data_IF_874035399636
#
_entry.id   IF_874035399636
#
_cell.length_a   1.000
_cell.length_b   1.000
_cell.length_c   1.000
_cell.angle_alpha   90.00
_cell.angle_beta   90.00
_cell.angle_gamma   90.00
#
_symmetry.space_group_name_H-M   'P 1'
#
loop_
_entity.id
_entity.type
_entity.pdbx_description
1 polymer ?
#
# COMPACT_ATOMS: atom_id res chain seq x y z
N UNK A 1 -13.72 50.46 -30.91
CA UNK A 1 -12.76 49.90 -31.18
C UNK A 1 -12.67 48.47 -31.72
N UNK A 2 -13.35 47.72 -32.17
CA UNK A 2 -12.39 46.81 -33.26
C UNK A 2 -11.27 46.01 -32.97
N UNK A 3 -11.36 44.85 -33.18
CA UNK A 3 -11.46 43.63 -34.36
C UNK A 3 -11.66 42.48 -33.28
N UNK A 4 -11.95 41.66 -33.51
CA UNK A 4 -11.78 40.13 -33.81
C UNK A 4 -10.77 39.27 -34.38
N UNK A 5 -10.54 38.09 -33.49
CA UNK A 5 -10.45 36.47 -33.81
C UNK A 5 -8.57 36.43 -34.35
N UNK A 6 -8.00 35.33 -34.00
CA UNK A 6 -7.78 34.50 -35.19
C UNK A 6 -6.87 33.18 -34.57
N UNK A 7 -7.01 31.73 -34.18
CA UNK A 7 -6.23 30.74 -34.80
C UNK A 7 -4.80 30.34 -34.54
N UNK A 8 -4.67 29.06 -34.11
CA UNK A 8 -3.68 27.59 -33.87
C UNK A 8 -2.51 27.43 -34.86
N UNK A 9 -1.49 27.49 -34.40
CA UNK A 9 -0.93 25.96 -35.10
C UNK A 9 0.11 25.67 -34.46
N UNK A 10 1.25 24.26 -34.51
CA UNK A 10 1.82 23.70 -34.36
C UNK A 10 3.33 24.21 -35.09
N UNK A 11 4.84 23.75 -34.78
CA UNK A 11 5.35 22.78 -35.20
C UNK A 11 6.93 22.80 -34.31
N UNK A 12 7.51 21.85 -34.32
CA UNK A 12 8.79 21.04 -33.80
C UNK A 12 9.98 22.07 -34.33
N UNK A 13 10.94 22.45 -33.64
CA UNK A 13 12.53 22.22 -34.32
C UNK A 13 13.36 21.89 -33.80
N UNK A 14 14.00 20.64 -34.64
CA UNK A 14 15.22 19.95 -35.01
C UNK A 14 16.64 20.69 -35.65
N UNK A 15 17.42 20.72 -35.31
CA UNK A 15 18.51 20.99 -36.16
C UNK A 15 19.61 20.99 -35.07
N UNK A 16 20.32 20.04 -35.88
CA UNK A 16 22.14 21.02 -35.80
C UNK A 16 23.04 19.76 -36.83
N UNK A 17 23.41 19.43 -37.61
CA UNK A 17 24.54 18.77 -38.40
C UNK A 17 26.06 18.23 -38.35
N UNK A 18 26.85 18.07 -38.78
CA UNK A 18 27.98 17.94 -39.32
C UNK A 18 28.92 16.29 -39.05
N UNK A 19 29.09 15.34 -40.04
CA UNK A 19 30.05 15.30 -41.42
C UNK A 19 31.46 14.92 -40.72
N UNK A 20 31.92 14.35 -41.24
CA UNK A 20 32.43 13.65 -43.12
C UNK A 20 33.44 12.52 -42.98
N UNK A 21 33.05 11.81 -43.81
CA UNK A 21 34.15 11.42 -45.37
C UNK A 21 34.98 9.74 -44.52
N UNK A 22 35.09 8.92 -45.75
CA UNK A 22 35.94 7.82 -45.27
C UNK A 22 35.96 6.64 -45.97
N UNK A 23 35.79 6.36 -47.44
CA UNK A 23 35.62 4.61 -48.33
C UNK A 23 36.74 3.31 -47.61
N UNK A 24 35.56 2.28 -47.32
CA UNK A 24 36.00 0.94 -48.07
C UNK A 24 34.68 -0.07 -47.66
N UNK A 25 34.20 -0.34 -49.03
CA UNK A 25 33.36 -1.60 -49.03
C UNK A 25 33.41 -2.85 -48.57
N UNK A 26 33.13 -3.89 -47.27
CA UNK A 26 33.04 -4.85 -47.16
C UNK A 26 31.67 -5.56 -47.52
N UNK A 27 31.40 -6.70 -48.62
CA UNK A 27 30.44 -7.74 -48.76
C UNK A 27 29.39 -7.93 -47.38
N UNK A 28 28.17 -7.94 -48.79
CA UNK A 28 26.94 -8.38 -48.18
C UNK A 28 27.02 -9.12 -46.67
N UNK A 29 26.52 -8.99 -45.55
CA UNK A 29 25.91 -9.92 -44.63
C UNK A 29 24.82 -10.43 -45.37
N UNK A 30 24.48 -11.78 -45.14
CA UNK A 30 22.99 -12.24 -45.36
C UNK A 30 21.89 -11.90 -44.37
N UNK A 31 21.03 -11.67 -44.75
CA UNK A 31 20.26 -11.34 -44.04
C UNK A 31 19.41 -12.22 -42.93
N UNK A 32 19.54 -11.85 -42.26
CA UNK A 32 18.73 -12.81 -41.04
C UNK A 32 17.48 -13.05 -40.88
N UNK A 33 16.48 -13.82 -40.65
CA UNK A 33 14.87 -13.71 -40.97
C UNK A 33 14.52 -12.94 -39.63
N UNK A 34 13.51 -12.11 -39.60
CA UNK A 34 13.00 -11.18 -39.36
C UNK A 34 12.72 -11.73 -37.56
N UNK A 35 12.96 -10.73 -36.20
CA UNK A 35 12.96 -11.41 -35.24
C UNK A 35 11.25 -11.66 -35.31
N UNK A 36 10.70 -12.84 -34.62
CA UNK A 36 9.32 -13.20 -34.45
C UNK A 36 9.05 -12.36 -33.49
N UNK A 37 7.73 -11.48 -33.94
CA UNK A 37 7.39 -10.55 -33.34
C UNK A 37 7.27 -10.44 -31.74
N UNK A 38 7.09 -9.71 -30.69
CA UNK A 38 7.18 -9.78 -29.35
C UNK A 38 5.93 -10.55 -28.83
N UNK A 39 5.57 -11.77 -28.48
CA UNK A 39 4.32 -11.81 -27.47
C UNK A 39 3.33 -11.02 -27.08
N UNK A 40 2.08 -10.81 -27.60
CA UNK A 40 1.42 -9.59 -26.43
C UNK A 40 1.07 -9.91 -25.35
N UNK A 41 1.02 -8.73 -24.96
CA UNK A 41 0.82 -9.13 -23.17
C UNK A 41 0.15 -9.85 -22.54
N UNK A 42 0.61 -10.32 -21.67
CA UNK A 42 -0.21 -11.85 -21.39
C UNK A 42 -1.54 -10.84 -20.57
N UNK A 43 -2.77 -11.56 -21.24
CA UNK A 43 -4.39 -11.67 -20.58
C UNK A 43 -3.73 -11.25 -19.12
N UNK A 44 -4.51 -10.03 -18.59
CA UNK A 44 -4.32 -10.05 -16.95
C UNK A 44 -5.05 -11.57 -16.42
N UNK A 45 -4.93 -11.87 -15.54
CA UNK A 45 -5.53 -13.08 -14.53
C UNK A 45 -7.52 -13.03 -14.90
N UNK A 46 -7.86 -13.59 -14.70
CA UNK A 46 -9.56 -13.78 -13.97
C UNK A 46 -9.10 -12.99 -12.56
N UNK A 47 -10.02 -12.34 -12.42
CA UNK A 47 -10.13 -11.69 -11.00
C UNK A 47 -10.45 -12.97 -10.25
N UNK A 48 -9.30 -13.11 -8.74
CA UNK A 48 -10.05 -14.60 -8.23
C UNK A 48 -11.07 -14.91 -7.66
N UNK A 49 -11.50 -16.07 -7.70
CA UNK A 49 -12.59 -16.43 -6.97
C UNK A 49 -12.63 -15.84 -5.36
N UNK A 50 -13.68 -15.32 -4.73
CA UNK A 50 -13.57 -15.48 -3.31
C UNK A 50 -12.85 -14.26 -2.45
N UNK A 51 -12.98 -13.24 -1.61
CA UNK A 51 -12.37 -12.69 -0.98
C UNK A 51 -11.65 -13.36 0.77
N UNK A 52 -11.45 -14.38 0.51
CA UNK A 52 -10.84 -14.81 1.97
C UNK A 52 -9.66 -15.07 1.39
N UNK A 53 -8.71 -15.27 1.70
CA UNK A 53 -7.19 -15.48 1.30
C UNK A 53 -6.36 -16.25 2.59
N UNK A 54 -5.76 -17.32 2.91
CA UNK A 54 -5.26 -18.41 3.61
C UNK A 54 -3.99 -17.00 3.66
N UNK A 55 -3.26 -17.34 4.98
CA UNK A 55 -1.87 -16.55 5.50
C UNK A 55 -0.67 -17.04 4.24
N UNK A 56 0.04 -16.42 3.49
CA UNK A 56 0.77 -16.91 2.29
C UNK A 56 2.04 -17.10 3.05
N UNK A 57 2.93 -18.57 2.24
CA UNK A 57 3.88 -18.75 2.94
C UNK A 57 5.26 -17.82 2.37
N UNK A 58 5.46 -16.61 2.91
CA UNK A 58 6.19 -15.78 2.31
C UNK A 58 7.93 -16.26 2.37
N UNK A 59 8.20 -17.70 2.77
CA UNK A 59 9.47 -18.01 2.66
C UNK A 59 9.37 -18.75 1.26
N UNK A 60 8.37 -19.36 0.60
CA UNK A 60 8.16 -19.65 -1.04
C UNK A 60 8.18 -18.48 -1.55
N UNK A 61 9.08 -17.93 -2.54
CA UNK A 61 9.05 -17.14 -3.41
C UNK A 61 8.06 -17.40 -4.76
N UNK A 62 8.52 -18.57 -4.94
CA UNK A 62 7.11 -19.34 -5.83
C UNK A 62 5.33 -18.81 -5.33
N UNK A 63 5.45 -19.31 -4.29
CA UNK A 63 3.99 -19.01 -3.70
C UNK A 63 3.67 -17.61 -3.92
N UNK A 64 4.77 -16.41 -3.12
CA UNK A 64 4.31 -14.75 -3.11
C UNK A 64 4.26 -14.79 -4.82
N UNK A 65 5.15 -15.51 -5.61
CA UNK A 65 4.60 -14.46 -6.83
C UNK A 65 3.64 -14.98 -7.64
N UNK A 66 3.37 -16.18 -7.35
CA UNK A 66 1.77 -16.95 -7.65
C UNK A 66 0.89 -15.92 -6.84
N UNK A 67 0.85 -15.71 -5.90
CA UNK A 67 0.03 -14.81 -5.20
C UNK A 67 -0.38 -13.55 -5.62
N UNK A 68 1.00 -12.94 -5.42
CA UNK A 68 0.98 -11.67 -6.08
C UNK A 68 -0.03 -11.76 -7.67
N UNK A 69 0.55 -12.49 -8.79
CA UNK A 69 -0.39 -12.65 -9.91
C UNK A 69 -1.64 -13.15 -9.80
N UNK A 70 -2.13 -13.69 -8.68
CA UNK A 70 -3.48 -14.44 -9.12
C UNK A 70 -4.10 -14.03 -8.02
N UNK A 71 -3.74 -13.68 -7.33
CA UNK A 71 -4.68 -13.05 -6.09
C UNK A 71 -4.53 -11.06 -5.98
N UNK A 72 -3.33 -10.56 -5.89
CA UNK A 72 -3.11 -8.91 -5.30
C UNK A 72 -3.34 -8.38 -6.70
N UNK A 73 -2.94 -8.79 -7.76
CA UNK A 73 -3.28 -8.23 -9.22
C UNK A 73 -4.27 -8.24 -9.66
N UNK A 74 -5.27 -7.01 -9.61
CA UNK A 74 -6.83 -6.69 -9.59
C UNK A 74 -7.16 -5.80 -10.43
N UNK A 75 -7.43 -6.23 -11.99
CA UNK A 75 -7.91 -5.28 -13.31
C UNK A 75 -9.92 -4.56 -12.85
N UNK A 76 -10.17 -4.74 -11.49
CA UNK A 76 -11.58 -4.77 -11.83
C UNK A 76 -12.18 -3.20 -11.55
N UNK A 77 -12.99 -2.66 -13.01
CA UNK A 77 -13.35 -1.25 -12.97
C UNK A 77 -13.57 -0.67 -12.02
N UNK A 78 -13.17 0.85 -11.99
CA UNK A 78 -13.73 1.42 -10.69
C UNK A 78 -15.09 2.06 -11.17
N UNK A 79 -16.15 2.12 -11.08
CA UNK A 79 -17.45 2.65 -11.55
C UNK A 79 -17.86 2.81 -9.96
N UNK A 80 -18.39 4.46 -9.94
CA UNK A 80 -18.79 4.82 -8.89
C UNK A 80 -19.97 5.48 -9.34
N UNK A 81 -21.46 5.37 -9.04
CA UNK A 81 -22.64 5.68 -9.28
C UNK A 81 -22.64 6.94 -9.21
N UNK A 82 -22.03 8.05 -8.02
CA UNK A 82 -22.39 9.06 -7.19
C UNK A 82 -21.89 10.07 -8.01
N UNK A 83 -21.57 11.31 -7.72
CA UNK A 83 -21.83 12.84 -8.02
C UNK A 83 -21.26 13.37 -7.05
N UNK A 84 -19.96 14.37 -7.21
CA UNK A 84 -19.61 15.82 -6.05
C UNK A 84 -20.55 16.71 -6.12
N UNK A 85 -20.92 17.38 -7.49
CA UNK A 85 -21.50 18.13 -7.75
C UNK A 85 -23.18 17.96 -7.10
N UNK A 86 -23.74 16.93 -7.25
CA UNK A 86 -25.52 16.93 -6.85
C UNK A 86 -25.00 16.81 -5.57
N UNK A 87 -23.97 15.87 -4.72
CA UNK A 87 -23.23 15.80 -3.65
C UNK A 87 -24.49 14.13 -3.38
N UNK A 88 -24.41 13.31 -4.50
CA UNK A 88 -24.89 12.37 -4.58
C UNK A 88 -23.77 11.01 -4.15
N UNK A 89 -23.59 10.60 -2.80
CA UNK A 89 -22.96 9.54 -2.55
C UNK A 89 -22.60 8.32 -2.94
N UNK A 90 -23.76 7.47 -3.97
CA UNK A 90 -23.71 6.86 -4.60
C UNK A 90 -23.41 5.32 -4.09
N UNK A 91 -22.70 4.78 -5.11
CA UNK A 91 -21.98 3.42 -4.35
C UNK A 91 -20.85 2.85 -5.71
N UNK A 92 -19.73 1.92 -4.75
CA UNK A 92 -19.53 1.23 -6.09
C UNK A 92 -19.92 0.05 -6.45
N UNK A 93 -19.67 -0.78 -7.47
CA UNK A 93 -19.80 -1.94 -7.72
C UNK A 93 -19.40 -3.62 -6.69
N UNK A 94 -20.45 -3.93 -6.71
CA UNK A 94 -20.18 -5.54 -5.53
C UNK A 94 -19.07 -6.11 -6.02
N UNK A 95 -18.39 -6.10 -6.95
CA UNK A 95 -17.25 -6.36 -7.74
C UNK A 95 -15.85 -5.85 -7.14
N UNK A 96 -16.06 -4.60 -7.28
CA UNK A 96 -15.42 -3.84 -6.75
C UNK A 96 -14.62 -3.74 -5.61
N UNK A 97 -16.05 -3.52 -4.67
CA UNK A 97 -15.96 -3.75 -3.10
C UNK A 97 -15.17 -5.43 -2.61
N UNK A 98 -15.71 -5.99 -3.63
CA UNK A 98 -14.76 -7.50 -3.45
C UNK A 98 -13.41 -7.10 -3.87
N UNK A 99 -12.61 -6.64 -4.52
CA UNK A 99 -11.39 -5.98 -5.26
C UNK A 99 -10.95 -5.33 -4.19
N UNK A 100 -11.45 -4.19 -3.24
CA UNK A 100 -11.28 -3.69 -1.93
C UNK A 100 -10.85 -5.20 -1.16
N UNK A 101 -12.03 -5.69 -0.50
CA UNK A 101 -11.45 -6.92 0.38
C UNK A 101 -10.72 -7.69 0.24
N UNK A 102 -10.50 -8.08 -1.12
CA UNK A 102 -8.99 -9.18 -1.27
C UNK A 102 -7.83 -8.59 -1.38
N UNK A 103 -7.97 -7.32 -1.73
CA UNK A 103 -6.43 -6.20 -1.39
C UNK A 103 -6.04 -6.24 0.46
N UNK A 104 -7.52 -5.94 1.10
CA UNK A 104 -6.95 -5.97 2.11
C UNK A 104 -6.70 -7.32 3.31
N UNK A 105 -7.22 -7.77 2.70
CA UNK A 105 -7.18 -9.64 2.80
C UNK A 105 -6.09 -10.13 2.84
N UNK A 106 -5.22 -9.52 1.48
CA UNK A 106 -3.79 -9.70 0.88
C UNK A 106 -2.86 -9.43 1.66
N UNK A 107 -3.24 -8.27 1.83
CA UNK A 107 -1.74 -7.87 2.68
C UNK A 107 -2.04 -8.52 4.74
N UNK A 108 -2.84 -8.48 4.94
CA UNK A 108 -3.32 -9.48 6.28
C UNK A 108 -2.26 -10.64 5.99
N UNK A 109 -2.70 -12.09 4.89
CA UNK A 109 -2.23 -13.05 4.81
C UNK A 109 -0.84 -12.99 4.07
N UNK A 110 -0.55 -11.81 3.73
CA UNK A 110 1.29 -11.45 3.31
C UNK A 110 1.97 -11.52 5.04
N UNK A 111 1.23 -10.68 5.96
CA UNK A 111 1.52 -10.49 7.23
C UNK A 111 1.08 -11.37 8.00
N UNK A 112 1.00 -12.89 7.36
CA UNK A 112 0.93 -14.19 8.32
C UNK A 112 -0.54 -13.90 9.23
N UNK A 113 -1.28 -13.06 9.09
CA UNK A 113 -2.95 -13.38 9.50
C UNK A 113 -3.86 -13.81 8.39
N UNK A 114 -5.27 -14.24 9.51
CA UNK A 114 -6.17 -14.80 8.49
C UNK A 114 -6.40 -13.36 7.35
N UNK A 115 -6.41 -13.78 6.02
CA UNK A 115 -6.90 -12.75 5.16
C UNK A 115 -8.85 -12.97 5.06
N UNK A 116 -9.09 -12.90 6.15
CA UNK A 116 -10.54 -13.00 6.23
C UNK A 116 -11.69 -11.88 6.28
N UNK A 117 -11.15 -10.56 6.31
CA UNK A 117 -12.28 -9.58 6.90
C UNK A 117 -13.65 -9.81 5.95
N UNK A 118 -14.75 -9.08 6.77
CA UNK A 118 -16.06 -9.15 5.99
C UNK A 118 -16.34 -7.89 5.95
N UNK A 119 -17.33 -7.48 4.84
CA UNK A 119 -17.62 -6.19 4.62
C UNK A 119 -19.05 -6.13 5.56
N UNK A 120 -19.27 -5.16 5.92
CA UNK A 120 -20.32 -4.42 6.34
C UNK A 120 -21.03 -3.59 5.67
N UNK A 121 -22.58 -3.71 4.54
CA UNK A 121 -22.74 -2.84 3.57
C UNK A 121 -23.77 -1.61 4.39
N UNK A 122 -24.32 -1.81 5.79
CA UNK A 122 -24.61 -0.36 6.40
C UNK A 122 -23.29 0.46 6.58
N UNK A 123 -22.19 -0.15 7.25
CA UNK A 123 -21.07 0.91 7.46
C UNK A 123 -20.31 1.24 6.27
N UNK A 124 -20.21 0.40 5.16
CA UNK A 124 -19.86 1.25 3.49
C UNK A 124 -20.80 2.04 3.30
N UNK A 125 -22.22 2.29 3.48
CA UNK A 125 -23.00 2.92 3.17
C UNK A 125 -22.58 4.54 3.67
N UNK A 126 -22.23 4.68 5.22
CA UNK A 126 -21.67 5.73 5.68
C UNK A 126 -20.27 5.91 5.36
N UNK A 127 -19.36 4.99 5.33
CA UNK A 127 -18.24 5.08 4.38
C UNK A 127 -18.05 6.02 3.12
N UNK A 128 -19.30 5.38 2.13
CA UNK A 128 -19.29 6.11 1.13
C UNK A 128 -20.11 7.36 0.91
N UNK A 129 -20.57 7.76 2.08
CA UNK A 129 -20.43 9.14 2.60
C UNK A 129 -18.91 10.16 2.70
N UNK A 130 -18.21 9.64 3.88
CA UNK A 130 -17.06 9.94 3.94
C UNK A 130 -16.43 10.10 2.81
N UNK A 131 -16.23 9.42 2.30
CA UNK A 131 -15.33 9.37 0.84
C UNK A 131 -15.77 10.76 0.24
N UNK A 132 -16.86 11.02 -0.21
CA UNK A 132 -17.86 11.76 -0.70
C UNK A 132 -17.14 13.33 -0.20
N UNK A 133 -17.18 13.14 1.14
CA UNK A 133 -17.46 14.54 1.86
C UNK A 133 -15.39 15.09 1.77
N UNK A 134 -14.72 13.76 1.94
CA UNK A 134 -13.03 14.17 1.43
C UNK A 134 -12.80 14.59 0.13
N UNK A 135 -13.60 13.80 -0.88
CA UNK A 135 -13.18 14.34 -2.39
C UNK A 135 -13.44 15.36 -2.62
N UNK A 136 -14.75 16.11 -2.35
CA UNK A 136 -15.77 17.25 -2.38
C UNK A 136 -14.99 18.45 -1.98
N UNK A 137 -14.29 18.11 -1.44
CA UNK A 137 -13.39 19.29 -0.09
C UNK A 137 -11.97 19.49 -0.44
N UNK A 138 -11.28 18.41 -1.46
CA UNK A 138 -9.59 18.03 -1.63
C UNK A 138 -8.59 17.97 -0.15
N UNK A 139 -9.75 17.27 0.71
CA UNK A 139 -9.09 17.41 2.00
C UNK A 139 -9.61 16.20 2.95
N UNK A 140 -8.57 15.78 3.74
CA UNK A 140 -9.04 14.94 4.42
C UNK A 140 -9.28 15.47 6.20
N UNK A 141 -9.85 14.80 6.87
CA UNK A 141 -10.17 15.14 8.32
C UNK A 141 -11.30 14.06 8.96
N UNK A 142 -10.92 13.55 10.16
CA UNK A 142 -11.61 12.67 11.27
C UNK A 142 -12.21 13.73 11.89
N UNK A 143 -12.46 15.25 11.31
CA UNK A 143 -13.60 15.31 12.15
C UNK A 143 -14.22 16.97 11.18
N UNK A 144 -14.67 15.91 10.31
CA UNK A 144 -14.89 17.40 9.28
C UNK A 144 -15.89 18.48 9.59
N UNK A 145 -15.65 19.69 9.73
CA UNK A 145 -16.53 20.53 9.83
C UNK A 145 -18.00 21.00 9.10
N UNK A 146 -19.11 20.62 9.71
CA UNK A 146 -20.48 21.12 9.12
C UNK A 146 -20.40 21.92 8.05
N UNK A 147 -19.51 22.39 8.02
CA UNK A 147 -19.61 23.56 6.44
C UNK A 147 -18.71 22.97 5.18
N UNK A 148 -18.72 21.94 5.16
CA UNK A 148 -17.74 21.06 4.27
C UNK A 148 -18.65 21.02 3.26
N UNK A 149 -18.75 21.18 1.87
CA UNK A 149 -19.37 20.65 0.95
C UNK A 149 -19.57 18.96 1.12
N UNK A 150 -21.43 18.84 0.62
CA UNK A 150 -21.48 17.48 0.49
C UNK A 150 -21.43 17.13 2.38
N UNK A 151 -21.47 17.61 3.23
CA UNK A 151 -21.59 17.17 4.79
C UNK A 151 -22.75 15.98 4.87
N UNK A 152 -22.15 15.33 5.49
CA UNK A 152 -23.67 14.27 6.17
C UNK A 152 -23.22 14.34 7.56
N UNK A 153 -24.25 13.82 8.88
CA UNK A 153 -23.97 13.19 10.21
C UNK A 153 -23.83 11.95 9.61
N UNK A 154 -23.59 11.18 8.75
CA UNK A 154 -23.52 9.91 8.34
C UNK A 154 -21.53 9.81 8.23
N UNK A 155 -21.64 10.23 7.08
CA UNK A 155 -19.98 10.87 6.69
C UNK A 155 -19.03 11.54 7.43
N UNK A 156 -19.32 12.33 8.69
CA UNK A 156 -18.55 12.58 9.57
C UNK A 156 -18.56 11.37 10.51
N UNK A 157 -19.37 10.55 10.81
CA UNK A 157 -19.40 9.77 12.00
C UNK A 157 -18.64 8.71 11.23
N UNK A 158 -18.61 8.16 9.83
CA UNK A 158 -17.57 7.54 8.97
C UNK A 158 -16.38 7.91 9.42
N UNK A 159 -16.03 9.06 9.19
CA UNK A 159 -14.66 10.02 9.24
C UNK A 159 -14.08 9.97 10.57
N UNK A 160 -14.74 9.74 11.62
CA UNK A 160 -14.20 9.78 12.82
C UNK A 160 -13.77 8.22 13.62
N UNK A 161 -14.07 7.03 11.92
CA UNK A 161 -14.23 5.56 12.24
C UNK A 161 -13.29 5.53 11.84
N UNK A 162 -12.73 5.67 10.40
CA UNK A 162 -12.34 5.28 9.06
C UNK A 162 -10.78 5.49 9.14
N UNK A 163 -10.08 4.29 8.42
CA UNK A 163 -8.52 4.91 8.19
C UNK A 163 -9.22 6.07 6.57
N UNK A 164 -8.88 6.90 6.41
CA UNK A 164 -8.89 7.86 5.26
C UNK A 164 -7.75 8.56 4.08
N UNK A 165 -7.97 8.19 3.31
CA UNK A 165 -6.97 8.42 2.02
C UNK A 165 -7.60 9.57 0.95
N UNK A 166 -6.70 10.03 0.38
CA UNK A 166 -6.86 10.88 -0.61
C UNK A 166 -5.74 11.34 -1.41
N UNK A 167 -5.85 11.35 -3.05
CA UNK A 167 -5.61 11.86 -3.90
C UNK A 167 -5.43 13.09 -4.75
N UNK A 168 -4.72 13.47 -4.58
CA UNK A 168 -4.73 14.97 -5.53
C UNK A 168 -4.95 14.88 -7.37
N UNK A 169 -4.97 14.08 -8.20
CA UNK A 169 -5.44 13.07 -9.04
C UNK A 169 -6.36 12.03 -8.94
N UNK A 170 -7.07 11.73 -10.00
CA UNK A 170 -7.93 10.50 -9.84
C UNK A 170 -7.16 9.20 -9.52
N UNK A 171 -7.07 8.14 -8.73
CA UNK A 171 -6.43 7.24 -8.54
C UNK A 171 -7.40 6.13 -8.41
N UNK A 172 -6.94 5.08 -8.45
CA UNK A 172 -7.98 3.89 -8.38
C UNK A 172 -8.25 3.55 -6.92
N UNK A 173 -9.09 3.59 -6.30
CA UNK A 173 -9.55 3.52 -4.66
C UNK A 173 -8.72 1.99 -4.22
N UNK A 174 -9.02 1.07 -5.03
CA UNK A 174 -7.47 0.23 -5.03
C UNK A 174 -5.97 0.72 -4.90
N UNK A 175 -5.53 1.44 -5.45
CA UNK A 175 -4.15 2.15 -5.06
C UNK A 175 -4.06 2.39 -3.67
N UNK A 176 -5.07 3.43 -3.39
CA UNK A 176 -5.23 4.05 -2.57
C UNK A 176 -4.90 3.43 -1.23
N UNK A 177 -5.91 2.26 -1.36
CA UNK A 177 -5.46 0.84 -0.02
C UNK A 177 -3.89 0.58 0.20
N UNK A 178 -2.59 0.58 -0.69
CA UNK A 178 -1.58 0.09 -1.01
C UNK A 178 -0.93 1.55 0.24
N UNK A 179 -1.50 2.94 0.05
CA UNK A 179 -1.25 4.00 0.40
C UNK A 179 -1.04 4.30 1.89
N UNK A 180 -2.59 3.14 2.95
CA UNK A 180 -2.94 2.91 4.14
C UNK A 180 -1.08 2.07 4.51
N UNK A 181 -0.91 1.04 3.67
CA UNK A 181 0.06 -0.11 4.14
C UNK A 181 1.68 0.67 3.86
N UNK A 182 1.82 1.51 3.00
CA UNK A 182 3.10 2.58 2.83
C UNK A 182 3.17 3.43 4.49
N UNK A 183 2.06 3.93 4.37
CA UNK A 183 1.85 5.23 5.54
C UNK A 183 2.60 6.20 5.34
N UNK A 184 3.11 6.95 4.04
CA UNK A 184 4.11 7.88 3.85
C UNK A 184 3.33 8.86 4.61
N UNK A 185 4.65 9.52 4.96
CA UNK A 185 4.29 11.37 4.88
C UNK A 185 4.51 11.47 6.77
N UNK A 186 5.23 12.80 6.97
CA UNK A 186 5.30 13.11 8.65
C UNK A 186 4.60 12.56 9.46
N UNK A 187 3.10 13.19 9.44
CA UNK A 187 2.10 12.60 10.47
C UNK A 187 1.45 11.16 10.57
N UNK A 188 2.42 10.23 9.70
CA UNK A 188 1.97 8.92 10.02
C UNK A 188 3.07 7.85 10.20
N UNK A 189 4.04 8.87 11.00
CA UNK A 189 5.20 8.02 11.54
C UNK A 189 4.96 6.97 12.33
N UNK A 190 3.73 6.95 13.24
CA UNK A 190 2.94 5.96 13.82
C UNK A 190 2.34 4.80 13.11
N UNK A 191 2.65 4.83 11.96
CA UNK A 191 1.98 3.96 10.63
C UNK A 191 0.32 3.43 11.30
N UNK A 192 -0.36 4.34 11.86
CA UNK A 192 -1.33 4.36 12.23
C UNK A 192 -2.44 3.80 11.35
N UNK A 193 -2.43 3.61 9.84
CA UNK A 193 -3.29 3.10 9.04
C UNK A 193 -3.09 1.84 8.96
N UNK A 194 -2.27 1.40 8.62
CA UNK A 194 -1.51 -0.07 8.79
C UNK A 194 -1.43 -1.02 10.06
N UNK A 195 -1.33 -0.06 11.27
CA UNK A 195 -1.17 -0.80 12.61
C UNK A 195 -3.27 -1.27 12.98
N UNK A 196 -3.96 -0.54 12.44
CA UNK A 196 -5.62 -1.27 12.49
C UNK A 196 -5.37 -2.17 11.02
N UNK A 197 -4.95 -2.12 10.19
CA UNK A 197 -5.81 -3.11 8.81
C UNK A 197 -4.93 -4.37 8.97
N UNK A 198 -3.56 -4.49 9.83
CA UNK A 198 -2.99 -5.74 10.90
C UNK A 198 -3.17 -6.09 11.79
N UNK A 199 -4.09 -5.27 12.69
CA UNK A 199 -4.45 -5.51 13.95
C UNK A 199 -5.27 -7.15 13.88
N UNK A 200 -4.94 -8.16 15.01
CA UNK A 200 -5.44 -9.43 14.29
C UNK A 200 -6.63 -8.78 14.75
N UNK A 201 -7.11 -8.58 15.67
CA UNK A 201 -8.69 -8.46 15.91
C UNK A 201 -9.73 -8.05 15.14
N UNK A 202 -9.09 -7.18 14.00
CA UNK A 202 -10.03 -6.60 13.14
C UNK A 202 -10.57 -7.89 12.35
N UNK A 203 -12.15 -7.59 12.30
CA UNK A 203 -12.94 -8.79 11.77
C UNK A 203 -13.74 -8.03 10.52
N UNK A 204 -14.13 -6.64 11.11
CA UNK A 204 -15.19 -6.05 9.92
C UNK A 204 -14.52 -4.70 9.57
N UNK A 205 -14.83 -4.30 8.34
CA UNK A 205 -14.91 -3.17 7.59
C UNK A 205 -16.31 -2.63 7.13
N UNK A 206 -15.99 -1.19 6.51
CA UNK A 206 -17.38 -0.46 6.04
C UNK A 206 -16.07 0.24 4.75
N UNK A 207 -16.56 0.52 3.90
CA UNK A 207 -15.76 0.88 2.70
C UNK A 207 -16.67 1.72 1.67
N UNK A 208 -15.86 3.12 1.46
CA UNK A 208 -16.11 3.97 0.53
C UNK A 208 -15.14 4.00 -0.27
N UNK A 209 -15.73 4.67 -1.23
CA UNK A 209 -15.20 4.91 -2.61
C UNK A 209 -15.22 6.11 -3.80
N UNK A 210 -14.82 6.82 -3.69
CA UNK A 210 -14.85 8.03 -4.45
C UNK A 210 -13.75 8.52 -5.50
N UNK A 211 -13.71 9.08 -6.72
CA UNK A 211 -12.59 9.00 -7.51
C UNK A 211 -11.18 9.67 -6.68
N UNK A 212 -11.00 9.92 -5.92
CA UNK A 212 -10.11 10.64 -5.93
C UNK A 212 -10.05 10.51 -3.82
N UNK A 213 -10.75 9.68 -3.30
CA UNK A 213 -11.27 9.68 -1.99
C UNK A 213 -11.54 8.09 -1.67
N UNK A 214 -10.91 7.76 -0.19
CA UNK A 214 -11.51 6.40 0.20
C UNK A 214 -11.32 6.37 1.64
N UNK A 215 -12.40 5.69 2.30
CA UNK A 215 -12.49 5.54 3.42
C UNK A 215 -13.08 4.38 4.06
N UNK A 216 -11.95 3.94 5.27
CA UNK A 216 -12.63 2.33 5.73
C UNK A 216 -13.19 2.53 7.14
N UNK A 217 -14.06 2.03 7.28
CA UNK A 217 -14.80 2.33 8.55
C UNK A 217 -14.16 0.80 9.16
N UNK A 218 -13.31 1.34 10.62
CA UNK A 218 -12.92 0.00 10.91
C UNK A 218 -13.83 -0.74 12.01
N UNK A 219 -14.24 -1.40 12.20
CA UNK A 219 -14.86 -2.35 13.55
C UNK A 219 -13.90 -3.68 14.16
N UNK A 220 -13.60 -3.26 15.36
CA UNK A 220 -12.61 -4.53 16.02
C UNK A 220 -14.48 -4.80 17.02
N UNK A 221 -14.46 -6.32 17.03
CA UNK A 221 -14.84 -6.52 17.93
C UNK A 221 -14.86 -6.65 19.56
N UNK A 222 -15.57 -6.47 20.34
CA UNK A 222 -15.51 -6.36 21.73
C UNK A 222 -14.76 -7.65 22.44
N UNK A 223 -13.68 -7.54 22.50
CA UNK A 223 -13.24 -8.64 22.52
C UNK A 223 -13.25 -8.92 24.62
N UNK A 224 -14.35 -9.65 25.02
CA UNK A 224 -14.99 -9.74 26.32
C UNK A 224 -13.96 -11.19 26.35
N UNK A 225 -12.61 -10.94 27.18
CA UNK A 225 -12.07 -12.22 28.07
C UNK A 225 -11.02 -13.08 26.81
N UNK A 226 -11.00 -12.77 25.80
CA UNK A 226 -9.78 -13.29 24.65
C UNK A 226 -8.42 -12.84 25.15
N UNK A 227 -7.91 -13.80 25.23
CA UNK A 227 -6.31 -13.81 25.30
C UNK A 227 -6.18 -13.22 23.43
N UNK A 228 -5.66 -12.12 23.16
CA UNK A 228 -5.37 -12.00 21.75
C UNK A 228 -3.92 -13.09 21.39
N UNK A 229 -3.96 -13.81 20.51
CA UNK A 229 -3.11 -14.40 20.03
C UNK A 229 -1.45 -13.80 20.31
N UNK A 230 -0.49 -14.56 21.28
CA UNK A 230 0.44 -14.03 21.61
C UNK A 230 1.37 -13.78 20.12
N UNK A 231 1.22 -13.24 19.10
CA UNK A 231 1.75 -13.06 17.73
C UNK A 231 2.34 -11.45 17.15
N UNK A 232 3.60 -11.66 17.13
CA UNK A 232 4.09 -10.28 16.95
C UNK A 232 3.81 -10.67 15.46
N UNK A 233 3.46 -9.41 14.73
CA UNK A 233 2.86 -8.81 13.21
C UNK A 233 4.12 -7.93 12.48
N UNK A 234 4.78 -8.70 12.11
CA UNK A 234 5.93 -7.39 11.24
C UNK A 234 5.39 -6.87 9.90
N UNK A 235 5.66 -5.90 9.05
CA UNK A 235 5.70 -5.48 8.14
C UNK A 235 6.68 -4.51 7.70
N UNK A 236 7.38 -4.91 6.68
CA UNK A 236 7.18 -5.84 5.42
C UNK A 236 7.48 -7.19 6.48
N UNK A 237 7.07 -8.65 6.39
CA UNK A 237 6.38 -9.59 6.73
C UNK A 237 7.87 -10.23 6.58
N UNK A 238 8.64 -11.37 7.39
CA UNK A 238 9.42 -12.71 7.21
C UNK A 238 9.48 -12.79 5.39
N UNK A 239 10.76 -13.02 5.27
CA UNK A 239 10.83 -13.76 3.63
C UNK A 239 10.88 -12.66 2.72
N UNK A 240 10.09 -13.53 1.26
CA UNK A 240 9.87 -12.93 0.19
C UNK A 240 8.84 -11.81 0.31
N UNK A 241 8.53 -10.25 -0.22
CA UNK A 241 8.16 -9.78 -0.50
C UNK A 241 8.02 -8.67 -1.96
N UNK A 242 6.70 -8.87 -2.91
CA UNK A 242 6.90 -7.98 -3.95
C UNK A 242 6.99 -6.45 -3.74
N UNK A 243 8.26 -5.84 -4.32
CA UNK A 243 8.43 -4.68 -4.39
C UNK A 243 7.05 -3.25 -4.46
N UNK A 244 6.37 -3.69 -5.32
CA UNK A 244 5.30 -2.96 -5.66
C UNK A 244 4.34 -2.67 -4.71
N UNK A 245 4.46 -3.55 -3.25
CA UNK A 245 3.62 -3.37 -1.86
C UNK A 245 4.57 -2.37 -1.34
N UNK A 246 5.64 -2.27 -1.14
CA UNK A 246 6.71 -2.07 -0.19
C UNK A 246 8.41 -1.83 -0.28
N UNK A 247 8.34 -0.99 -0.74
CA UNK A 247 10.06 -0.39 -0.63
C UNK A 247 10.71 -0.79 0.36
N UNK A 248 12.30 -0.87 0.16
CA UNK A 248 13.27 -0.83 1.36
C UNK A 248 13.48 0.03 2.56
N UNK A 249 12.98 1.43 1.10
CA UNK A 249 12.85 2.87 2.09
C UNK A 249 12.25 3.09 2.69
N UNK A 250 10.50 1.82 2.58
CA UNK A 250 9.81 2.16 3.48
C UNK A 250 9.84 2.17 4.86
N UNK A 251 8.85 2.17 5.49
CA UNK A 251 8.95 2.44 7.10
C UNK A 251 8.56 0.87 7.17
N UNK A 252 9.38 0.09 8.24
CA UNK A 252 9.18 -0.74 8.82
C UNK A 252 8.16 -1.02 10.15
N UNK A 253 7.79 -2.26 10.53
CA UNK A 253 6.95 -1.48 11.80
C UNK A 253 6.86 -3.42 12.33
N UNK A 254 7.34 -3.31 13.81
CA UNK A 254 6.61 -4.53 14.19
C UNK A 254 5.40 -4.50 15.46
N UNK A 255 4.29 -5.00 15.51
CA UNK A 255 3.34 -5.06 16.31
C UNK A 255 3.55 -6.42 16.95
N UNK A 256 2.95 -6.12 18.47
CA UNK A 256 2.29 -7.11 19.66
C UNK A 256 1.49 -6.87 20.26
N UNK A 257 0.79 -7.37 20.82
CA UNK A 257 -0.20 -7.14 21.89
C UNK A 257 0.77 -7.17 23.59
N UNK A 258 -0.03 -5.90 23.95
CA UNK A 258 0.56 -5.99 25.47
C UNK A 258 2.33 -5.38 25.56
N UNK A 259 2.55 -5.54 24.28
CA UNK A 259 4.41 -5.09 24.13
C UNK A 259 4.68 -3.84 24.73
N UNK A 260 5.79 -3.74 25.08
CA UNK A 260 6.05 -2.08 25.37
C UNK A 260 7.40 -2.07 24.50
N UNK A 261 7.19 -1.37 24.07
CA UNK A 261 9.00 -0.80 23.02
C UNK A 261 9.65 0.54 23.48
N UNK A 262 9.51 0.88 24.52
CA UNK A 262 10.88 2.05 25.01
C UNK A 262 11.83 1.21 25.20
N UNK A 263 12.34 0.28 25.90
CA UNK A 263 13.74 -0.12 25.64
C UNK A 263 14.16 -1.12 24.49
N UNK A 264 13.46 -1.28 23.29
CA UNK A 264 13.20 -2.24 22.27
C UNK A 264 15.42 -1.61 21.49
N UNK A 265 15.62 -2.11 20.95
CA UNK A 265 16.61 -1.51 20.19
C UNK A 265 16.09 -2.18 18.55
N UNK A 266 16.82 -1.52 17.58
CA UNK A 266 16.33 -1.97 16.07
C UNK A 266 17.58 -1.78 15.58
N UNK A 267 18.20 -3.23 15.09
CA UNK A 267 19.40 -3.26 13.99
C UNK A 267 19.28 -3.91 12.83
N UNK A 268 19.58 -3.03 11.54
CA UNK A 268 19.49 -4.26 10.10
C UNK A 268 20.94 -4.31 9.56
N UNK A 269 21.07 -5.16 8.78
CA UNK A 269 22.12 -5.44 8.00
C UNK A 269 22.22 -5.93 6.57
N UNK A 270 22.71 -5.45 5.27
CA UNK A 270 22.37 -5.76 4.33
C UNK A 270 23.01 -7.55 4.11
N UNK A 271 22.57 -8.27 3.35
CA UNK A 271 22.90 -9.79 3.15
C UNK A 271 24.18 -10.14 2.93
N UNK A 272 25.05 -8.54 2.93
CA UNK A 272 26.46 -8.92 2.85
C UNK A 272 27.24 -8.72 4.18
N UNK A 273 26.36 -8.62 5.12
CA UNK A 273 27.05 -8.43 6.46
C UNK A 273 26.80 -6.93 6.77
N UNK A 274 27.22 -6.02 5.56
CA UNK A 274 27.36 -4.57 6.21
C UNK A 274 25.95 -3.79 7.06
N UNK A 275 26.55 -3.29 8.27
CA UNK A 275 25.59 -2.28 8.93
C UNK A 275 24.88 -1.45 8.34
N UNK A 276 23.03 -1.41 8.29
CA UNK A 276 22.81 -0.70 7.65
C UNK A 276 21.85 0.14 8.53
N UNK A 277 22.32 1.24 9.07
CA UNK A 277 21.53 2.41 10.00
C UNK A 277 20.10 2.66 10.01
N UNK A 278 19.26 2.78 10.85
CA UNK A 278 18.39 2.80 10.75
C UNK A 278 17.75 4.21 11.94
N UNK A 279 16.45 5.00 11.34
CA UNK A 279 16.17 5.59 12.39
C UNK A 279 14.71 5.16 12.85
N UNK A 280 14.59 4.99 14.20
CA UNK A 280 13.52 4.66 14.86
C UNK A 280 12.93 5.77 14.89
N UNK A 281 11.47 5.80 14.12
CA UNK A 281 10.51 7.04 14.05
C UNK A 281 9.06 6.85 14.86
N UNK A 282 9.00 6.13 15.54
CA UNK A 282 7.95 5.60 16.47
C UNK A 282 8.00 4.71 17.41
N UNK A 283 7.64 5.04 18.81
CA UNK A 283 7.36 3.50 19.84
C UNK A 283 6.40 3.87 20.45
N UNK A 284 5.65 4.75 20.32
CA UNK A 284 4.19 5.51 20.97
C UNK A 284 3.43 4.53 20.90
N UNK A 285 2.30 4.41 21.69
CA UNK A 285 0.94 3.72 21.93
C UNK A 285 0.18 4.76 22.23
N UNK A 286 -0.20 4.97 20.93
CA UNK A 286 -1.50 6.28 20.35
C UNK A 286 -3.26 5.60 20.48
N UNK A 287 -2.73 4.45 20.79
CA UNK A 287 -4.53 3.20 20.69
C UNK A 287 -4.52 2.97 19.38
N UNK A 288 -3.83 2.72 18.58
CA UNK A 288 -3.98 2.47 17.07
C UNK A 288 -3.63 1.04 17.16
N UNK A 289 -5.16 -0.13 17.48
CA UNK A 289 -4.64 -1.23 17.22
C UNK A 289 -3.40 -1.79 18.35
N UNK A 290 -3.05 -3.13 17.85
CA UNK A 290 -1.67 -3.49 18.94
C UNK A 290 -0.10 -2.16 19.13
N UNK A 291 0.37 -2.04 20.20
CA UNK A 291 1.37 -1.33 19.89
C UNK A 291 2.52 -1.89 19.24
N UNK A 292 3.56 -0.72 18.85
CA UNK A 292 4.24 -1.04 17.58
C UNK A 292 5.39 -0.17 17.54
N UNK A 293 6.32 -0.75 17.50
CA UNK A 293 8.00 0.04 16.85
C UNK A 293 7.65 0.34 15.55
N UNK A 294 8.06 1.42 15.12
CA UNK A 294 8.20 1.91 13.62
C UNK A 294 9.60 1.99 13.25
N UNK A 295 10.58 1.69 12.41
CA UNK A 295 11.74 2.30 11.74
C UNK A 295 11.52 2.28 10.57
N UNK A 296 12.48 3.37 9.56
CA UNK A 296 13.15 3.40 8.44
C UNK A 296 14.88 3.70 8.03
N UNK A 297 14.82 3.00 7.52
CA UNK A 297 16.80 2.81 6.58
C UNK A 297 17.11 4.60 7.05
N UNK A 298 18.32 4.87 7.70
CA UNK A 298 18.73 6.16 7.90
C UNK A 298 19.62 6.50 6.35
N UNK A 299 19.00 6.83 5.40
CA UNK A 299 19.89 7.02 3.96
C UNK A 299 21.12 8.24 4.18
N UNK A 300 20.52 9.18 5.18
CA UNK A 300 22.43 10.26 5.34
C UNK A 300 23.08 9.23 6.11
N UNK A 301 22.89 8.26 6.47
CA UNK A 301 24.49 7.43 6.98
C UNK A 301 24.32 6.01 6.07
N UNK A 302 22.91 5.23 5.61
CA UNK A 302 23.58 4.32 4.56
C UNK A 302 22.68 4.62 3.19
N UNK A 303 23.38 5.53 2.64
CA UNK A 303 23.15 5.57 1.40
C UNK A 303 22.47 4.05 0.11
N UNK A 304 21.43 3.61 -0.17
CA UNK A 304 20.56 2.93 -1.20
C UNK A 304 22.27 2.11 -1.35
N UNK A 305 22.83 2.97 -2.54
CA UNK A 305 23.77 2.32 -3.26
C UNK A 305 24.61 1.21 -2.59
N UNK A 306 24.36 1.38 -1.06
CA UNK A 306 25.57 0.36 -0.23
C UNK A 306 24.52 -1.07 -0.48
N UNK A 307 22.93 -1.06 -0.10
CA UNK A 307 22.66 -1.87 0.24
C UNK A 307 21.58 -2.46 -0.95
N UNK A 308 20.24 -1.37 -1.82
CA UNK A 308 19.51 -1.67 -2.39
C UNK A 308 20.41 -2.22 -3.78
N UNK A 309 20.09 -3.07 -4.61
CA UNK A 309 19.88 -3.40 -5.92
C UNK A 309 18.97 -3.56 -6.69
N UNK A 310 18.18 -2.66 -6.91
CA UNK A 310 17.89 -1.66 -7.89
C UNK A 310 16.72 -2.84 -8.27
N UNK A 311 16.15 -3.32 -9.49
CA UNK A 311 15.53 -4.61 -10.23
C UNK A 311 15.96 -5.66 -9.64
N UNK A 312 17.50 -6.31 -9.28
CA UNK A 312 17.15 -7.17 -8.29
C UNK A 312 16.93 -7.48 -6.90
N UNK A 313 16.90 -8.63 -6.66
CA UNK A 313 16.36 -8.91 -5.26
C UNK A 313 17.26 -8.48 -4.23
N UNK A 314 16.66 -7.55 -3.40
CA UNK A 314 17.18 -6.91 -2.24
C UNK A 314 16.97 -7.54 -0.98
N UNK A 315 17.75 -7.60 0.13
CA UNK A 315 17.85 -8.54 1.27
C UNK A 315 18.38 -7.69 2.51
N UNK A 316 17.52 -7.60 3.90
CA UNK A 316 17.58 -7.27 4.53
C UNK A 316 17.61 -7.68 6.23
N UNK A 317 18.45 -8.16 6.75
CA UNK A 317 18.26 -9.13 8.12
C UNK A 317 18.19 -7.65 9.44
N UNK A 318 17.37 -8.23 10.17
CA UNK A 318 16.53 -7.57 11.06
C UNK A 318 16.43 -7.57 12.51
N UNK A 319 17.10 -7.21 13.51
CA UNK A 319 16.91 -7.50 15.36
C UNK A 319 16.08 -6.77 15.40
N UNK A 320 14.67 -7.05 16.20
CA UNK A 320 13.95 -6.33 17.26
C UNK A 320 14.61 -6.53 18.92
N UNK A 321 15.28 -6.20 19.61
CA UNK A 321 15.72 -6.66 20.67
C UNK A 321 14.79 -6.03 21.80
N UNK A 322 14.85 -6.34 22.98
CA UNK A 322 14.74 -6.03 24.71
C UNK A 322 13.21 -5.27 24.12
N UNK A 323 12.32 -6.34 23.95
CA UNK A 323 11.02 -6.10 23.96
C UNK A 323 10.36 -6.54 25.07
N UNK A 324 9.68 -5.74 25.49
CA UNK A 324 8.82 -6.18 27.17
C UNK A 324 7.19 -6.33 26.59
N UNK A 325 6.89 -7.12 27.57
CA UNK A 325 4.94 -7.47 27.45
C UNK A 325 5.02 -8.48 26.33
N UNK A 326 5.25 -8.34 25.12
CA UNK A 326 5.02 -9.24 24.22
C UNK A 326 4.87 -10.79 24.40
N UNK A 327 3.77 -11.35 24.81
CA UNK A 327 3.49 -12.85 24.54
C UNK A 327 4.58 -13.93 23.81
N UNK A 328 5.07 -12.84 22.36
CA UNK A 328 5.98 -13.91 21.79
C UNK A 328 7.16 -13.99 21.72
N UNK A 329 7.88 -13.03 22.67
CA UNK A 329 9.21 -12.90 23.08
C UNK A 329 9.64 -11.74 23.36
N UNK A 330 11.32 -10.87 23.69
CA UNK A 330 11.66 -10.02 24.18
C UNK A 330 12.84 -9.98 22.83
N UNK A 331 13.24 -10.93 21.86
CA UNK A 331 13.57 -10.57 20.62
C UNK A 331 13.13 -11.02 19.46
N UNK A 332 13.15 -10.47 18.11
CA UNK A 332 12.42 -10.92 16.92
C UNK A 332 13.75 -10.74 16.07
N UNK A 333 14.14 -12.21 15.13
CA UNK A 333 15.02 -12.07 14.27
C UNK A 333 14.80 -12.68 13.30
N UNK A 334 14.14 -11.67 11.93
CA UNK A 334 13.90 -12.24 10.61
C UNK A 334 14.60 -11.49 9.45
N UNK A 335 14.10 -12.05 8.05
CA UNK A 335 15.62 -11.04 7.05
C UNK A 335 14.00 -10.83 6.01
N UNK A 336 14.08 -9.98 5.18
CA UNK A 336 13.35 -9.45 4.23
C UNK A 336 13.87 -9.44 3.40
N UNK A 337 13.36 -10.08 2.16
CA UNK A 337 13.92 -10.12 0.34
C UNK A 337 12.53 -9.68 -0.04
N UNK A 338 12.75 -8.29 -1.00
CA UNK A 338 12.11 -7.29 -1.52
C UNK A 338 12.19 -8.16 -3.02
N UNK A 339 11.45 -8.05 -3.86
CA UNK A 339 11.95 -9.14 -4.99
C UNK A 339 10.63 -8.54 -6.11
N UNK A 340 11.15 -8.50 -7.82
CA UNK A 340 10.53 -8.05 -8.39
C UNK A 340 9.63 -9.09 -9.14
N UNK A 341 8.41 -9.36 -8.62
CA UNK A 341 7.36 -10.48 -8.85
C UNK A 341 7.23 -11.24 -10.22
#
# INVERSE_FOLDING_TARGET
>A
MRLLLACLFASAMVASCGGSDGVSAPTSPALNPPAPAPNPPATPPAAPGGTSIAPIDTTSRAEVVARWNDTYFDNTPFSWSGSIGSCLAGDTTGAFKSAVLRRLNYFRAMAGLAGDLALDASLSAKAQQAALMMDANDNLSHSPPTGWTCFSAGGAEAASRSLLAYSNAPARSVDLLDGYMRDRGANNAAVGHRRWLLYPPLATIGTGDAPQANALWIVVPATTGSTAPAVAVAWPPRGFVPRPLTEPTDRFSLSCAGADFAAASVTMRADTGQPVDVRVESRSDKGYGDNTVVWSIDLGRSPASGWDRGTADTRVDIEVANVSGCGAGSSFRYSVTFITP
#
